data_IF_178143059726
#
_entry.id   IF_178143059726
#
_cell.length_a   1.000
_cell.length_b   1.000
_cell.length_c   1.000
_cell.angle_alpha   90.00
_cell.angle_beta   90.00
_cell.angle_gamma   90.00
#
_symmetry.space_group_name_H-M   'P 1'
#
loop_
_entity.id
_entity.type
_entity.pdbx_description
1 polymer ?
#
# COMPACT_ATOMS: atom_id res chain seq x y z
N UNK A 1 2.60 14.76 -18.89
CA UNK A 1 2.28 13.42 -18.24
C UNK A 1 0.54 13.36 -18.11
N UNK A 2 -0.40 11.99 -18.50
CA UNK A 2 -1.54 12.46 -18.47
C UNK A 2 -1.75 11.87 -16.92
N UNK A 3 -3.00 12.28 -15.88
CA UNK A 3 -3.01 11.36 -14.84
C UNK A 3 -4.71 11.35 -15.15
N UNK A 4 -4.93 10.01 -14.55
CA UNK A 4 -6.76 9.42 -14.82
C UNK A 4 -7.19 9.24 -13.44
N UNK A 5 -7.99 10.25 -13.23
CA UNK A 5 -9.04 10.18 -11.72
C UNK A 5 -10.30 9.55 -12.19
N UNK A 6 -10.57 8.22 -11.54
CA UNK A 6 -11.43 7.20 -11.80
C UNK A 6 -12.58 7.93 -10.05
N UNK A 7 -13.63 8.06 -10.92
CA UNK A 7 -14.36 8.12 -9.49
C UNK A 7 -16.11 8.12 -9.95
N UNK A 8 -16.93 8.17 -8.53
CA UNK A 8 -18.26 7.30 -9.05
C UNK A 8 -19.68 8.79 -8.46
N UNK A 9 -20.07 9.23 -9.45
CA UNK A 9 -21.38 9.85 -8.97
C UNK A 9 -22.76 9.76 -9.05
N UNK A 10 -23.56 9.68 -7.77
CA UNK A 10 -25.32 10.29 -8.48
C UNK A 10 -25.48 11.05 -8.79
N UNK A 11 -25.85 11.38 -10.08
CA UNK A 11 -26.83 11.85 -10.91
C UNK A 11 -28.42 12.27 -10.19
N UNK A 12 -29.24 13.61 -10.39
CA UNK A 12 -29.80 14.02 -9.64
C UNK A 12 -31.04 13.34 -9.76
N UNK A 13 -31.43 13.06 -10.93
CA UNK A 13 -32.48 12.02 -11.01
C UNK A 13 -32.27 10.68 -10.70
N UNK A 14 -31.32 9.57 -10.40
CA UNK A 14 -31.64 8.66 -9.61
C UNK A 14 -31.27 9.03 -8.62
N UNK A 15 -30.98 10.24 -7.54
CA UNK A 15 -31.87 10.25 -6.23
C UNK A 15 -33.15 10.71 -5.84
N UNK A 16 -33.39 11.42 -6.89
CA UNK A 16 -35.13 11.78 -6.66
C UNK A 16 -36.01 10.33 -7.36
N UNK A 17 -35.68 9.05 -7.65
CA UNK A 17 -36.03 7.70 -7.95
C UNK A 17 -35.76 7.25 -6.68
N UNK A 18 -34.66 7.27 -5.76
CA UNK A 18 -34.34 6.74 -4.91
C UNK A 18 -35.24 6.87 -3.37
N UNK A 19 -35.77 8.24 -3.58
CA UNK A 19 -36.19 9.13 -2.46
C UNK A 19 -37.90 8.99 -2.76
N UNK A 20 -38.36 8.55 -4.33
CA UNK A 20 -39.78 7.98 -4.79
C UNK A 20 -39.99 6.74 -4.27
N UNK A 21 -38.90 5.98 -4.74
CA UNK A 21 -39.19 4.17 -4.88
C UNK A 21 -38.95 3.47 -3.62
N UNK A 22 -37.88 3.97 -2.42
CA UNK A 22 -37.35 3.69 -1.70
C UNK A 22 -36.23 2.66 -1.68
N UNK A 23 -35.55 2.45 -3.13
CA UNK A 23 -34.29 1.83 -3.70
C UNK A 23 -33.24 2.55 -3.28
N UNK A 24 -31.97 2.02 -3.26
CA UNK A 24 -30.53 2.70 -3.21
C UNK A 24 -30.43 3.40 -4.93
N UNK A 25 -30.18 4.50 -4.34
CA UNK A 25 -29.42 5.59 -5.54
C UNK A 25 -28.46 4.86 -6.99
N UNK A 26 -28.63 4.90 -7.73
CA UNK A 26 -27.41 4.48 -8.93
C UNK A 26 -26.53 4.79 -9.05
N UNK A 27 -24.90 4.78 -8.90
CA UNK A 27 -23.94 5.21 -9.10
C UNK A 27 -23.56 5.18 -10.20
N UNK A 28 -23.07 6.42 -11.00
CA UNK A 28 -22.78 6.46 -12.58
C UNK A 28 -21.10 6.50 -11.82
N UNK A 29 -20.26 5.26 -13.07
CA UNK A 29 -18.62 6.21 -13.36
C UNK A 29 -18.22 6.71 -14.07
N UNK A 30 -17.38 7.22 -13.71
CA UNK A 30 -16.68 8.32 -14.72
C UNK A 30 -15.00 8.19 -14.99
N UNK A 31 -14.05 8.71 -15.54
CA UNK A 31 -12.78 9.04 -15.67
C UNK A 31 -12.78 10.14 -16.28
N UNK A 32 -12.08 11.09 -15.37
CA UNK A 32 -11.60 12.51 -15.86
C UNK A 32 -10.31 12.34 -15.99
N UNK A 33 -9.62 12.59 -16.74
CA UNK A 33 -7.95 12.96 -17.77
C UNK A 33 -7.86 14.63 -16.95
N UNK A 34 -6.29 14.18 -16.61
CA UNK A 34 -5.72 15.65 -16.71
C UNK A 34 -4.60 15.61 -17.25
N UNK A 35 -3.73 16.68 -17.91
CA UNK A 35 -2.37 16.92 -18.32
C UNK A 35 -1.56 17.56 -16.96
N UNK A 36 -0.71 16.82 -16.66
CA UNK A 36 0.38 17.54 -15.40
C UNK A 36 1.44 17.76 -16.34
N UNK A 37 2.20 18.45 -15.68
CA UNK A 37 3.54 18.88 -16.03
C UNK A 37 4.54 18.31 -14.78
N UNK A 38 5.73 17.61 -14.86
CA UNK A 38 7.03 17.49 -14.12
C UNK A 38 7.28 19.15 -13.17
N UNK A 39 7.99 19.13 -12.43
CA UNK A 39 8.02 20.67 -11.60
C UNK A 39 9.68 21.27 -12.83
N UNK A 40 10.30 19.95 -13.05
CA UNK A 40 11.45 19.94 -14.03
C UNK A 40 11.00 21.08 -15.46
N UNK A 41 9.85 20.79 -15.88
CA UNK A 41 9.59 21.07 -17.29
C UNK A 41 8.56 22.31 -16.81
N UNK A 42 8.69 22.83 -15.70
CA UNK A 42 8.15 24.50 -15.62
C UNK A 42 8.77 25.52 -15.34
N UNK A 43 9.11 26.59 -16.26
CA UNK A 43 10.21 27.81 -15.76
C UNK A 43 9.12 29.02 -14.43
N UNK A 44 9.70 29.24 -13.72
CA UNK A 44 9.78 30.39 -12.53
C UNK A 44 8.40 29.70 -11.91
N UNK A 45 8.34 28.53 -11.11
CA UNK A 45 7.78 28.20 -10.13
C UNK A 45 7.97 28.95 -8.40
N UNK A 46 7.78 28.71 -7.93
CA UNK A 46 8.19 29.17 -6.56
C UNK A 46 9.44 28.18 -6.07
N UNK A 47 10.46 28.44 -5.24
CA UNK A 47 11.51 27.93 -5.58
C UNK A 47 11.46 26.58 -4.07
N UNK A 48 11.05 26.46 -3.10
CA UNK A 48 10.29 25.68 -2.59
C UNK A 48 9.71 24.03 -3.67
N UNK A 49 9.15 24.48 -4.90
CA UNK A 49 8.55 23.22 -5.62
C UNK A 49 9.82 22.64 -6.46
N UNK A 50 10.91 22.98 -6.46
CA UNK A 50 11.91 22.39 -6.82
C UNK A 50 12.55 21.67 -6.24
N UNK A 51 12.53 21.91 -4.74
CA UNK A 51 13.24 20.62 -3.40
C UNK A 51 12.61 19.38 -3.71
N UNK A 52 13.12 18.68 -3.99
CA UNK A 52 12.88 16.93 -4.13
C UNK A 52 13.90 16.57 -3.13
N UNK A 53 12.84 16.15 -1.57
CA UNK A 53 13.72 15.84 -0.80
C UNK A 53 14.42 14.82 -1.57
N UNK A 54 16.12 15.25 -0.37
CA UNK A 54 16.90 13.81 -0.52
C UNK A 54 16.54 12.50 -0.06
N UNK A 55 16.90 11.95 -0.79
CA UNK A 55 16.85 10.27 -0.46
C UNK A 55 17.39 10.20 0.91
N UNK A 56 16.13 9.52 1.52
CA UNK A 56 17.00 8.99 3.31
C UNK A 56 18.02 8.06 3.24
N UNK A 57 18.91 8.20 3.71
CA UNK A 57 20.00 7.84 3.55
C UNK A 57 19.81 6.17 4.53
N UNK A 58 20.31 4.61 4.07
CA UNK A 58 19.83 3.55 4.66
C UNK A 58 19.76 3.16 5.87
N UNK A 59 20.01 4.04 6.69
CA UNK A 59 20.08 4.01 8.03
C UNK A 59 18.79 4.44 8.70
N UNK A 60 18.14 5.52 7.88
CA UNK A 60 16.84 6.06 8.15
C UNK A 60 16.01 5.14 8.14
N UNK A 61 16.05 4.62 6.65
CA UNK A 61 15.48 4.34 5.84
C UNK A 61 14.91 2.50 6.69
N UNK A 62 16.06 1.79 7.06
CA UNK A 62 15.74 0.43 7.33
C UNK A 62 14.87 1.01 8.86
N UNK A 63 14.93 1.20 9.64
CA UNK A 63 14.13 1.72 11.41
C UNK A 63 12.62 1.43 10.72
N UNK A 64 12.29 2.33 9.55
CA UNK A 64 11.24 2.73 8.93
C UNK A 64 10.02 1.28 8.53
N UNK A 65 11.07 0.92 7.78
CA UNK A 65 10.68 -0.48 7.02
C UNK A 65 10.16 -1.54 8.40
N UNK A 66 11.26 -1.53 9.48
CA UNK A 66 10.93 -2.66 10.84
C UNK A 66 9.96 -1.95 11.26
N UNK A 67 10.09 -0.83 11.51
CA UNK A 67 8.77 -0.39 12.29
C UNK A 67 7.08 -0.67 11.49
N UNK A 68 7.37 -0.28 10.39
CA UNK A 68 6.30 -0.82 9.73
C UNK A 68 5.69 -2.23 9.30
N UNK A 69 6.65 -2.69 8.97
CA UNK A 69 6.39 -4.62 9.10
C UNK A 69 5.75 -5.01 10.61
N UNK A 70 6.44 -4.44 11.91
CA UNK A 70 6.07 -5.20 13.36
C UNK A 70 4.78 -4.35 13.11
N UNK A 71 4.47 -2.79 13.27
CA UNK A 71 3.10 -1.67 12.98
C UNK A 71 1.81 -2.98 12.41
N UNK A 72 2.14 -3.70 11.11
CA UNK A 72 0.72 -4.51 10.40
C UNK A 72 0.46 -5.30 11.58
N UNK A 73 0.83 -6.26 12.14
CA UNK A 73 0.91 -7.55 13.17
C UNK A 73 0.42 -8.16 12.68
N UNK A 74 1.35 -8.55 11.35
CA UNK A 74 1.71 -9.97 10.65
C UNK A 74 1.92 -11.11 11.56
N UNK A 75 1.79 -11.80 11.33
CA UNK A 75 2.40 -13.20 11.90
C UNK A 75 3.83 -13.67 10.19
N UNK A 76 4.78 -13.33 10.74
CA UNK A 76 6.67 -13.62 10.12
C UNK A 76 7.17 -14.45 10.91
N UNK A 77 7.28 -15.58 9.72
CA UNK A 77 8.16 -16.55 9.90
C UNK A 77 9.30 -17.16 9.28
N UNK A 78 10.41 -16.39 9.86
CA UNK A 78 12.08 -16.51 9.00
C UNK A 78 12.02 -18.02 9.19
N UNK A 79 12.56 -18.47 7.93
CA UNK A 79 13.01 -19.36 7.41
C UNK A 79 13.37 -19.98 6.10
N UNK A 80 13.67 -21.32 5.56
CA UNK A 80 13.40 -21.77 4.78
C UNK A 80 14.31 -20.69 3.10
N UNK A 81 13.65 -21.26 2.07
CA UNK A 81 14.89 -20.25 1.17
C UNK A 81 13.84 -19.72 -0.06
N UNK A 82 12.45 -20.13 0.23
CA UNK A 82 11.29 -19.03 -0.55
C UNK A 82 10.00 -18.07 0.69
N UNK A 83 10.19 -17.06 -0.33
CA UNK A 83 9.00 -16.19 0.47
C UNK A 83 7.68 -16.51 -0.58
N UNK A 84 7.01 -15.98 0.60
CA UNK A 84 5.32 -16.65 0.55
C UNK A 84 4.53 -16.09 1.52
N UNK A 85 3.40 -15.79 1.09
CA UNK A 85 2.39 -15.70 1.96
C UNK A 85 1.49 -16.49 1.84
N UNK A 86 0.98 -17.25 2.66
CA UNK A 86 -0.21 -18.19 3.24
C UNK A 86 -1.64 -18.37 3.86
N UNK A 87 -3.22 -17.40 2.72
CA UNK A 87 -4.11 -17.51 3.10
C UNK A 87 -5.06 -18.49 4.15
N UNK A 88 -4.47 -19.89 3.60
CA UNK A 88 -5.24 -20.31 5.00
C UNK A 88 -4.71 -20.62 6.63
N UNK A 89 -3.63 -20.26 6.89
CA UNK A 89 -2.90 -19.84 8.07
C UNK A 89 -2.28 -18.60 8.38
N UNK A 90 -3.17 -17.33 7.95
CA UNK A 90 -2.61 -16.33 7.63
C UNK A 90 -1.33 -15.60 8.10
N UNK A 91 -0.65 -16.33 7.61
CA UNK A 91 1.24 -16.14 8.02
C UNK A 91 2.01 -15.89 6.85
N UNK A 92 2.99 -14.86 6.61
CA UNK A 92 3.89 -15.02 5.57
C UNK A 92 5.43 -15.38 6.33
N UNK A 93 5.82 -16.82 4.91
CA UNK A 93 6.95 -16.90 5.15
C UNK A 93 8.31 -16.60 4.28
N UNK A 94 9.40 -15.69 5.20
CA UNK A 94 10.58 -15.24 4.84
C UNK A 94 11.85 -15.89 4.86
N UNK A 95 12.48 -16.12 4.16
CA UNK A 95 14.33 -16.41 4.29
C UNK A 95 14.60 -15.46 5.23
N UNK A 96 15.21 -16.00 5.83
CA UNK A 96 16.40 -15.13 6.75
C UNK A 96 17.07 -14.10 6.27
N UNK A 97 17.59 -12.98 6.64
CA UNK A 97 17.94 -11.55 5.55
C UNK A 97 19.16 -11.57 5.24
N UNK A 98 19.92 -12.18 5.71
CA UNK A 98 21.38 -13.12 5.05
C UNK A 98 21.59 -13.90 4.12
N UNK A 99 20.21 -14.04 3.60
CA UNK A 99 20.02 -15.31 2.36
C UNK A 99 19.84 -14.17 0.97
N UNK A 100 19.56 -12.81 1.77
CA UNK A 100 19.42 -12.06 0.42
C UNK A 100 20.99 -11.15 0.27
N UNK A 101 21.33 -11.12 -1.32
CA UNK A 101 22.27 -10.38 -1.97
C UNK A 101 22.53 -8.84 -1.32
N UNK A 102 21.39 -8.70 -1.58
CA UNK A 102 21.14 -6.71 -0.83
C UNK A 102 20.35 -7.29 0.23
N UNK A 103 20.75 -6.56 1.47
CA UNK A 103 20.05 -6.56 2.59
C UNK A 103 18.41 -6.03 2.61
N UNK A 104 18.19 -4.91 1.50
CA UNK A 104 17.01 -3.90 1.45
C UNK A 104 16.32 -4.90 0.42
N UNK A 105 16.73 -5.83 0.06
CA UNK A 105 15.58 -6.80 -0.66
C UNK A 105 15.03 -7.75 0.34
N UNK A 106 15.25 -8.09 1.20
CA UNK A 106 14.45 -8.51 2.37
C UNK A 106 13.46 -7.70 2.58
N UNK A 107 13.26 -6.33 2.74
CA UNK A 107 12.57 -5.44 3.36
C UNK A 107 11.47 -5.44 1.58
N UNK A 108 11.58 -5.17 0.79
CA UNK A 108 11.25 -5.33 -0.90
C UNK A 108 10.42 -6.27 -0.95
N UNK A 109 11.07 -7.51 -0.39
CA UNK A 109 10.30 -8.83 -0.26
C UNK A 109 9.43 -9.02 0.83
N UNK A 110 9.65 -8.57 1.76
CA UNK A 110 8.51 -8.84 3.02
C UNK A 110 7.39 -7.62 2.34
N UNK A 111 7.68 -6.55 1.55
CA UNK A 111 6.14 -5.57 1.66
C UNK A 111 5.61 -6.31 -0.03
N UNK A 112 6.34 -7.08 -0.66
CA UNK A 112 5.52 -8.02 -1.60
C UNK A 112 4.62 -8.93 -1.22
N UNK A 113 4.90 -10.04 0.12
CA UNK A 113 3.94 -10.65 0.82
C UNK A 113 3.20 -9.79 1.73
N UNK A 114 3.23 -8.83 2.60
CA UNK A 114 2.36 -7.87 2.51
C UNK A 114 1.58 -7.48 1.98
N UNK A 115 1.54 -6.68 0.80
CA UNK A 115 0.38 -6.68 -0.74
C UNK A 115 -0.25 -7.98 -0.70
N UNK A 116 0.30 -8.99 -0.34
CA UNK A 116 -0.64 -10.27 -0.98
C UNK A 116 -1.49 -10.66 0.58
N UNK A 117 -0.58 -9.77 1.87
CA UNK A 117 -1.35 -10.24 3.43
C UNK A 117 -2.37 -9.87 3.25
N UNK A 118 -2.87 -8.09 2.27
CA UNK A 118 -4.00 -7.12 2.51
C UNK A 118 -5.11 -8.16 1.85
N UNK A 119 -4.85 -8.96 1.21
CA UNK A 119 -6.04 -9.27 0.49
C UNK A 119 -6.87 -10.13 1.27
N UNK A 120 -6.38 -10.82 2.34
CA UNK A 120 -7.10 -11.89 3.27
C UNK A 120 -8.66 -11.22 3.16
N UNK A 121 -9.68 -12.43 3.34
CA UNK A 121 -11.06 -12.14 3.88
C UNK A 121 -11.45 -11.05 5.14
N UNK A 122 -10.48 -11.02 5.89
CA UNK A 122 -10.78 -9.86 6.81
C UNK A 122 -10.50 -8.52 7.17
N UNK A 123 -9.83 -8.53 5.88
CA UNK A 123 -8.90 -6.90 5.70
C UNK A 123 -9.61 -6.80 4.07
N UNK A 124 -9.00 -6.83 2.98
CA UNK A 124 -9.56 -5.72 1.95
C UNK A 124 -9.78 -7.02 1.17
N UNK A 125 -10.18 -7.96 1.51
CA UNK A 125 -10.94 -9.64 0.72
C UNK A 125 -10.91 -9.66 -0.61
N UNK A 126 -9.29 -9.93 -0.93
CA UNK A 126 -9.82 -9.78 -2.47
C UNK A 126 -9.90 -11.27 -2.68
N UNK A 127 -10.21 -11.76 -3.96
CA UNK A 127 -9.45 -13.19 -4.76
C UNK A 127 -8.01 -13.49 -4.67
N UNK A 128 -7.82 -14.50 -3.27
CA UNK A 128 -6.33 -15.01 -3.36
C UNK A 128 -6.87 -16.53 -3.73
N UNK A 129 -7.67 -16.85 -4.82
CA UNK A 129 -8.09 -18.45 -5.06
C UNK A 129 -6.96 -18.60 -6.69
N UNK A 130 -6.16 -17.99 -6.60
CA UNK A 130 -5.71 -18.35 -8.19
C UNK A 130 -4.24 -19.33 -8.23
N UNK A 131 -4.55 -20.42 -8.58
CA UNK A 131 -3.19 -21.17 -8.50
C UNK A 131 -1.89 -20.23 -9.41
N UNK A 132 -0.74 -20.59 -9.23
CA UNK A 132 0.45 -20.57 -10.35
C UNK A 132 0.13 -20.57 -11.79
N UNK A 133 0.53 -19.61 -12.84
CA UNK A 133 0.30 -19.47 -13.90
C UNK A 133 -1.09 -19.42 -14.33
N UNK A 134 -2.14 -19.03 -13.51
CA UNK A 134 -3.62 -18.93 -14.10
C UNK A 134 -3.66 -16.96 -13.79
N UNK A 135 -4.39 -16.95 -14.44
CA UNK A 135 -4.67 -16.04 -14.71
C UNK A 135 -5.32 -14.74 -13.64
N UNK A 136 -6.15 -15.44 -12.71
CA UNK A 136 -6.31 -14.42 -11.20
C UNK A 136 -5.23 -14.86 -10.63
N UNK A 137 -4.18 -15.54 -10.25
CA UNK A 137 -2.65 -15.45 -9.41
C UNK A 137 -1.88 -14.30 -10.05
N UNK A 138 -1.80 -14.41 -11.63
CA UNK A 138 -1.31 -13.41 -12.30
C UNK A 138 -1.66 -11.41 -11.77
N UNK A 139 -2.93 -11.71 -11.89
CA UNK A 139 -3.82 -10.00 -11.56
C UNK A 139 -3.43 -10.06 -9.71
N UNK A 140 -3.41 -10.94 -8.80
CA UNK A 140 -2.94 -10.35 -7.92
C UNK A 140 -1.40 -10.52 -7.14
N UNK A 141 -0.86 -10.89 -8.26
CA UNK A 141 0.98 -10.56 -8.64
C UNK A 141 0.90 -9.25 -8.58
N UNK A 142 0.47 -8.96 -9.37
CA UNK A 142 0.15 -7.66 -10.12
C UNK A 142 0.02 -5.95 -9.14
N UNK A 143 -0.85 -6.94 -8.60
CA UNK A 143 -1.84 -5.97 -7.28
C UNK A 143 -0.29 -5.80 -6.10
N UNK A 144 0.27 -6.89 -5.85
CA UNK A 144 1.03 -7.02 -4.67
C UNK A 144 2.58 -6.13 -4.91
N UNK A 145 3.19 -6.54 -6.15
CA UNK A 145 4.07 -5.87 -6.70
C UNK A 145 4.05 -4.42 -6.81
N UNK A 146 2.96 -3.81 -6.94
CA UNK A 146 2.98 -2.13 -7.30
C UNK A 146 2.46 -1.58 -5.70
N UNK A 147 2.11 -2.27 -4.66
CA UNK A 147 1.73 -2.03 -3.37
C UNK A 147 3.02 -2.17 -3.36
N UNK A 148 3.58 -3.21 -3.31
CA UNK A 148 5.34 -3.06 -2.81
C UNK A 148 6.33 -2.14 -3.42
N UNK A 149 5.76 -1.25 -4.58
CA UNK A 149 6.68 -0.55 -4.77
C UNK A 149 5.79 0.94 -4.21
N UNK A 150 4.91 1.14 -4.12
CA UNK A 150 4.20 2.54 -3.54
C UNK A 150 4.99 2.52 -2.16
N UNK A 151 4.95 1.45 -1.63
CA UNK A 151 4.98 1.65 0.48
C UNK A 151 6.92 1.33 0.25
N UNK A 152 8.01 0.70 -0.57
CA UNK A 152 9.08 1.05 -0.96
C UNK A 152 9.41 2.81 -1.08
N UNK A 153 8.76 3.35 -2.30
CA UNK A 153 7.85 4.58 -2.25
C UNK A 153 8.06 5.45 -1.03
N UNK A 154 7.48 5.12 -0.50
CA UNK A 154 6.83 6.17 0.68
C UNK A 154 7.76 5.87 1.68
N UNK A 155 8.59 4.66 2.14
CA UNK A 155 9.88 4.46 2.88
C UNK A 155 11.14 5.12 2.78
N UNK A 156 11.36 5.59 1.07
CA UNK A 156 12.51 6.05 0.63
C UNK A 156 13.20 5.02 -0.22
N UNK A 157 13.13 3.73 0.33
CA UNK A 157 13.35 2.60 -0.45
C UNK A 157 12.80 2.97 -1.93
N UNK A 158 14.24 2.55 -2.87
CA UNK A 158 13.80 2.33 -4.16
C UNK A 158 12.98 1.01 -4.51
N UNK A 159 12.10 1.15 -5.11
CA UNK A 159 11.19 0.12 -5.81
C UNK A 159 12.55 -0.89 -6.85
N UNK A 160 12.05 -2.05 -6.84
CA UNK A 160 12.62 -2.88 -7.89
C UNK A 160 11.61 -4.07 -8.23
N UNK A 161 11.59 -4.34 -9.65
CA UNK A 161 10.74 -5.27 -9.59
C UNK A 161 11.47 -6.51 -9.58
N UNK A 162 10.94 -7.86 -9.07
CA UNK A 162 11.44 -9.02 -8.27
C UNK A 162 12.03 -10.22 -9.45
N UNK A 163 11.06 -10.03 -10.56
CA UNK A 163 11.27 -11.32 -11.16
C UNK A 163 10.59 -11.36 -12.63
N UNK A 164 11.66 -10.87 -13.49
CA UNK A 164 10.98 -11.33 -15.25
C UNK A 164 10.23 -12.23 -15.52
N UNK A 165 9.56 -13.29 -14.67
CA UNK A 165 8.69 -14.53 -14.96
C UNK A 165 7.41 -13.90 -14.98
N UNK A 166 6.93 -12.75 -13.69
CA UNK A 166 5.90 -12.42 -13.84
C UNK A 166 5.41 -11.63 -14.80
N UNK A 167 6.74 -10.55 -15.22
CA UNK A 167 6.49 -9.83 -16.77
C UNK A 167 5.82 -10.56 -17.57
N UNK A 168 6.00 -11.41 -17.92
CA UNK A 168 5.37 -12.89 -19.15
C UNK A 168 3.79 -12.98 -18.74
N UNK A 169 3.72 -13.13 -17.87
CA UNK A 169 2.45 -13.79 -17.25
C UNK A 169 1.44 -11.89 -16.87
N UNK A 170 1.71 -11.19 -16.47
CA UNK A 170 1.52 -9.87 -16.51
C UNK A 170 1.13 -8.99 -17.95
N UNK A 171 2.02 -9.26 -18.78
CA UNK A 171 1.68 -8.86 -20.50
C UNK A 171 0.76 -9.62 -21.21
N UNK A 172 0.36 -10.65 -20.24
CA UNK A 172 -0.91 -11.47 -21.30
C UNK A 172 -2.53 -11.20 -20.53
N UNK A 173 -2.28 -10.83 -19.35
CA UNK A 173 -3.31 -10.28 -18.32
C UNK A 173 -3.73 -9.14 -19.07
N UNK A 174 -2.69 -7.79 -19.37
CA UNK A 174 -2.87 -6.41 -19.78
C UNK A 174 -3.14 -6.70 -20.85
N UNK A 175 -2.38 -7.39 -22.22
CA UNK A 175 -3.40 -7.34 -23.30
C UNK A 175 -4.73 -8.18 -23.54
N UNK A 176 -4.88 -9.00 -22.65
CA UNK A 176 -6.14 -9.15 -22.81
C UNK A 176 -7.41 -8.45 -22.34
N UNK A 177 -7.14 -7.24 -20.79
CA UNK A 177 -7.60 -6.42 -20.10
C UNK A 177 -6.94 -5.45 -20.33
N UNK A 178 -6.95 -4.31 -21.10
CA UNK A 178 -6.38 -2.73 -21.25
C UNK A 178 -7.00 -2.57 -19.52
N UNK A 179 -7.91 -2.79 -19.06
CA UNK A 179 -8.02 -2.16 -17.85
C UNK A 179 -7.78 -2.70 -16.44
N UNK A 180 -6.66 -3.99 -16.56
CA UNK A 180 -6.66 -4.50 -15.79
C UNK A 180 -5.34 -3.91 -14.88
N UNK A 181 -4.48 -2.76 -15.59
CA UNK A 181 -4.30 -1.90 -14.72
C UNK A 181 -4.21 -1.00 -13.63
N UNK A 182 -5.34 -0.36 -14.24
CA UNK A 182 -5.83 0.63 -13.43
C UNK A 182 -6.87 -0.37 -12.29
N UNK A 183 -7.45 -1.14 -12.29
CA UNK A 183 -7.84 -2.24 -11.04
C UNK A 183 -6.72 -2.50 -10.51
N UNK A 184 -5.17 -2.92 -11.06
CA UNK A 184 -4.51 -3.96 -10.42
C UNK A 184 -4.17 -2.45 -9.02
N UNK A 185 -3.59 -1.48 -10.31
CA UNK A 185 -2.81 0.44 -9.32
C UNK A 185 -4.29 0.43 -8.14
N UNK A 186 -5.32 0.56 -8.23
CA UNK A 186 -6.72 0.74 -7.35
C UNK A 186 -6.79 -0.60 -6.10
N UNK A 187 -6.56 -1.61 -6.42
CA UNK A 187 -6.43 -2.56 -5.30
C UNK A 187 -5.14 -2.39 -4.49
N UNK A 188 -3.67 -2.31 -5.64
CA UNK A 188 -2.26 -1.75 -5.17
C UNK A 188 -2.59 -0.60 -3.96
N UNK A 189 -2.99 0.57 -4.10
CA UNK A 189 -2.99 1.81 -3.45
C UNK A 189 -4.07 1.56 -2.45
N UNK A 190 -4.99 0.94 -2.07
CA UNK A 190 -5.97 0.24 -1.26
C UNK A 190 -4.90 -0.22 -0.16
N UNK A 191 -4.36 -1.41 -0.71
CA UNK A 191 -3.24 -2.33 -0.28
C UNK A 191 -2.21 -1.50 0.95
N UNK A 192 -1.28 -0.70 0.16
CA UNK A 192 -0.34 0.57 0.44
C UNK A 192 -0.71 1.22 1.33
N UNK A 193 -2.36 2.10 1.45
CA UNK A 193 -2.87 2.84 2.25
C UNK A 193 -3.16 2.27 3.50
N UNK A 194 -3.75 1.33 3.36
CA UNK A 194 -4.04 0.06 4.68
C UNK A 194 -2.74 -0.12 5.58
N UNK A 195 -1.72 -0.74 4.60
CA UNK A 195 -0.67 -0.78 5.83
C UNK A 195 0.50 0.43 5.63
N UNK A 196 0.37 1.75 5.67
CA UNK A 196 0.76 2.80 5.96
C UNK A 196 -0.11 3.15 6.39
N UNK A 197 -1.00 3.41 6.66
CA UNK A 197 -1.95 4.10 7.71
C UNK A 197 -1.94 3.27 9.26
N UNK A 198 -1.40 2.03 9.03
CA UNK A 198 -0.95 1.07 10.59
C UNK A 198 0.11 2.14 11.45
N UNK A 199 1.15 2.58 10.61
CA UNK A 199 1.87 4.06 11.68
C UNK A 199 1.58 4.85 12.07
N UNK A 200 0.57 5.83 11.64
CA UNK A 200 0.03 6.65 11.63
C UNK A 200 -1.04 6.55 12.99
N UNK A 201 -1.51 4.96 13.07
CA UNK A 201 -2.33 4.97 13.93
C UNK A 201 -1.46 4.34 15.62
N UNK A 202 -0.25 3.87 15.21
CA UNK A 202 0.99 3.47 16.49
C UNK A 202 1.44 4.80 17.00
N UNK A 203 1.91 5.96 16.17
CA UNK A 203 2.16 7.31 16.52
C UNK A 203 1.22 7.92 17.24
N UNK A 204 0.21 8.01 16.78
CA UNK A 204 -1.74 8.35 17.59
C UNK A 204 -1.35 7.70 18.93
N UNK A 205 -1.29 6.68 19.04
CA UNK A 205 -1.74 5.88 20.31
C UNK A 205 -0.06 6.12 21.29
N UNK A 206 0.76 5.98 21.04
CA UNK A 206 2.05 6.03 21.55
C UNK A 206 2.04 7.78 21.95
N UNK A 207 1.49 8.82 21.60
CA UNK A 207 1.67 9.88 21.91
C UNK A 207 0.21 10.46 22.79
N UNK A 208 -0.44 9.56 22.53
CA UNK A 208 -1.81 9.50 23.87
C UNK A 208 -1.41 9.33 24.79
N UNK A 209 -0.64 8.04 25.11
CA UNK A 209 -0.09 7.48 26.00
C UNK A 209 0.62 8.25 26.81
N UNK A 210 1.95 9.44 26.15
CA UNK A 210 2.98 9.97 26.59
C UNK A 210 2.06 11.09 27.65
N UNK A 211 1.02 11.71 26.44
CA UNK A 211 0.05 12.93 27.03
C UNK A 211 -0.56 12.83 28.01
N UNK A 212 -1.56 11.21 28.42
CA UNK A 212 -2.03 10.85 29.42
C UNK A 212 -1.20 10.72 30.53
N UNK A 213 0.34 9.93 30.83
CA UNK A 213 1.45 10.08 31.45
C UNK A 213 1.68 10.84 32.19
N UNK A 214 1.85 12.32 31.20
CA UNK A 214 2.61 13.73 31.47
C UNK A 214 0.86 14.39 32.45
N UNK A 215 -0.18 14.30 32.34
CA UNK A 215 -1.40 14.53 32.86
C UNK A 215 -1.42 14.60 33.90
N UNK A 216 -0.97 13.24 34.65
CA UNK A 216 -1.11 12.51 35.80
C UNK A 216 0.52 12.42 37.11
N UNK A 217 1.73 12.55 36.37
CA UNK A 217 2.31 13.37 37.40
C UNK A 217 2.36 14.63 37.32
N UNK A 218 1.87 15.68 36.70
CA UNK A 218 0.89 16.85 36.77
C UNK A 218 -0.01 16.97 38.08
N UNK A 219 -0.89 16.19 37.87
CA UNK A 219 -1.60 16.30 39.11
C UNK A 219 -1.61 15.72 40.53
N UNK A 220 -0.42 15.03 39.97
CA UNK A 220 0.01 14.48 41.60
C UNK A 220 1.25 15.54 41.85
N UNK A 221 2.13 16.35 41.50
CA UNK A 221 2.53 17.44 42.08
C UNK A 221 1.69 18.52 42.55
N UNK A 222 0.66 18.91 42.11
CA UNK A 222 -0.21 19.92 42.19
C UNK A 222 -1.07 19.41 44.02
N UNK A 223 -1.13 18.06 44.50
CA UNK A 223 -1.56 17.63 45.76
C UNK A 223 0.10 18.02 46.32
N UNK A 224 0.82 18.12 46.11
CA UNK A 224 2.18 18.10 47.26
C UNK A 224 2.79 19.02 47.69
N UNK A 225 1.89 20.73 47.51
CA UNK A 225 1.78 22.15 48.24
C UNK A 225 0.81 22.49 48.99
#
# INVERSE_FOLDING_TARGET
TTIVHADRFVPKNEKQRADTDGDEPQAVPFLKRFTVFNVAQCDNLPEHLYAAGEPLPEREMVPQAEALIHATGADFRIGGERAFYMPGSDTIQVPPQPAFFHQIDYYRTCFHELGHWTGHPTRLARDLSGSFGSNTYAREELVAEIASAFICSSLGIEPTVRHADYIGSWLTVLREDNRAIFRAASHASKAADFLLGRNADVEGEAHAETAYGSAQSSHAAALRL
#
